data_IF_369518378735
#
_entry.id   IF_369518378735
#
_cell.length_a   1.000
_cell.length_b   1.000
_cell.length_c   1.000
_cell.angle_alpha   90.00
_cell.angle_beta   90.00
_cell.angle_gamma   90.00
#
_symmetry.space_group_name_H-M   'P 1'
#
loop_
_entity.id
_entity.type
_entity.pdbx_description
1 polymer ?
#
# COMPACT_ATOMS: atom_id res chain seq x y z
N UNK A 1 -15.91 13.52 -1.99
CA UNK A 1 -15.83 11.78 -2.06
C UNK A 1 -14.92 11.49 -3.08
N UNK A 2 -13.37 10.85 -2.72
CA UNK A 2 -12.71 10.56 -3.25
C UNK A 2 -12.31 9.39 -3.66
N UNK A 3 -12.07 9.08 -5.16
CA UNK A 3 -12.12 7.91 -5.63
C UNK A 3 -10.86 6.86 -5.39
N UNK A 4 -11.20 5.69 -5.20
CA UNK A 4 -10.03 4.39 -5.21
C UNK A 4 -10.19 3.41 -6.94
N UNK A 5 -8.71 3.33 -6.81
CA UNK A 5 -8.61 1.98 -8.00
C UNK A 5 -9.10 0.64 -7.42
N UNK A 6 -9.51 0.19 -8.02
CA UNK A 6 -9.53 -1.77 -7.94
C UNK A 6 -9.26 -2.07 -9.48
N UNK A 7 -8.01 -2.02 -9.44
CA UNK A 7 -7.26 -2.99 -10.75
C UNK A 7 -7.13 -4.44 -10.66
N UNK A 8 -7.24 -5.28 -11.48
CA UNK A 8 -7.30 -6.55 -11.76
C UNK A 8 -6.70 -7.37 -12.79
N UNK A 9 -5.57 -7.58 -12.95
CA UNK A 9 -5.08 -8.22 -13.84
C UNK A 9 -5.45 -9.20 -14.71
N UNK A 10 -4.70 -9.83 -15.77
CA UNK A 10 -4.57 -11.12 -16.74
C UNK A 10 -5.46 -11.94 -16.11
N UNK A 11 -6.51 -12.93 -16.68
CA UNK A 11 -7.49 -14.37 -16.32
C UNK A 11 -8.25 -13.85 -15.35
N UNK A 12 -8.27 -12.41 -14.11
CA UNK A 12 -9.46 -12.29 -13.58
C UNK A 12 -11.00 -12.33 -13.82
N UNK A 13 -10.87 -11.72 -15.09
CA UNK A 13 -12.18 -11.50 -15.02
C UNK A 13 -13.21 -12.81 -15.76
N UNK A 14 -12.26 -14.12 -15.56
CA UNK A 14 -12.70 -15.56 -15.59
C UNK A 14 -13.08 -16.01 -14.35
N UNK A 15 -13.19 -15.31 -13.49
CA UNK A 15 -13.94 -15.94 -11.96
C UNK A 15 -15.37 -16.18 -11.87
N UNK A 16 -15.29 -17.68 -11.19
CA UNK A 16 -16.59 -18.20 -10.96
C UNK A 16 -16.87 -19.01 -12.19
N UNK A 17 -16.36 -19.12 -13.36
CA UNK A 17 -16.66 -19.74 -15.00
C UNK A 17 -15.84 -20.67 -15.17
N UNK A 18 -14.11 -20.92 -14.85
CA UNK A 18 -13.37 -21.49 -14.80
C UNK A 18 -13.22 -22.92 -13.71
N UNK A 19 -13.08 -23.78 -13.66
CA UNK A 19 -13.17 -24.86 -12.85
C UNK A 19 -13.52 -24.35 -10.97
N UNK A 20 -14.97 -23.48 -10.88
CA UNK A 20 -15.50 -23.37 -10.02
C UNK A 20 -15.19 -24.21 -8.66
N UNK A 21 -15.15 -25.57 -9.04
CA UNK A 21 -14.61 -26.58 -8.23
C UNK A 21 -13.72 -26.83 -7.07
N UNK A 22 -12.51 -25.65 -8.28
CA UNK A 22 -10.75 -25.10 -7.66
C UNK A 22 -10.67 -23.90 -7.14
N UNK A 23 -11.60 -23.10 -7.94
CA UNK A 23 -11.21 -21.81 -7.81
C UNK A 23 -12.88 -20.46 -6.41
N UNK A 24 -13.43 -21.61 -6.70
CA UNK A 24 -15.30 -21.17 -6.34
C UNK A 24 -15.67 -20.76 -6.82
N UNK A 25 -17.18 -19.92 -6.43
CA UNK A 25 -18.02 -19.80 -8.04
C UNK A 25 -18.25 -18.15 -7.53
N UNK A 26 -17.36 -17.22 -6.81
CA UNK A 26 -17.14 -16.11 -6.54
C UNK A 26 -16.73 -15.40 -7.94
N UNK A 27 -17.51 -14.38 -8.39
CA UNK A 27 -17.61 -14.06 -9.74
C UNK A 27 -16.64 -12.24 -9.54
N UNK A 28 -15.77 -11.63 -10.26
CA UNK A 28 -15.35 -10.66 -10.44
C UNK A 28 -16.08 -9.33 -10.03
N UNK A 29 -17.20 -9.58 -10.47
CA UNK A 29 -18.43 -8.73 -10.17
C UNK A 29 -18.71 -8.92 -8.43
N UNK A 30 -18.91 -9.72 -8.08
CA UNK A 30 -19.22 -9.70 -6.51
C UNK A 30 -18.36 -9.32 -5.71
N UNK A 31 -16.97 -9.69 -6.05
CA UNK A 31 -15.76 -9.13 -5.12
C UNK A 31 -15.45 -7.67 -5.64
N UNK A 32 -16.15 -6.89 -6.73
CA UNK A 32 -15.81 -5.52 -7.12
C UNK A 32 -16.85 -5.05 -6.08
N UNK A 33 -18.33 -5.93 -5.93
CA UNK A 33 -19.74 -4.56 -5.39
C UNK A 33 -19.39 -5.13 -3.32
N UNK A 34 -18.35 -6.27 -3.35
CA UNK A 34 -17.91 -5.94 -1.78
C UNK A 34 -17.10 -5.00 -1.43
N UNK A 35 -16.09 -4.57 -2.58
CA UNK A 35 -14.82 -3.32 -2.62
C UNK A 35 -15.86 -2.23 -2.14
N UNK A 36 -16.64 -1.78 -3.20
CA UNK A 36 -17.41 -0.82 -3.21
C UNK A 36 -18.07 -0.65 -2.05
N UNK A 37 -18.91 -1.72 -1.14
CA UNK A 37 -19.37 -1.68 -0.14
C UNK A 37 -18.83 -1.12 1.03
N UNK A 38 -17.41 -2.28 0.85
CA UNK A 38 -16.29 -1.61 2.20
C UNK A 38 -16.18 -0.31 2.10
N UNK A 39 -15.48 0.65 1.12
CA UNK A 39 -15.10 1.87 0.88
C UNK A 39 -15.75 2.77 0.94
N UNK A 40 -17.04 2.39 0.33
CA UNK A 40 -18.32 3.50 0.75
C UNK A 40 -18.50 3.65 2.17
N UNK A 41 -18.31 3.38 3.39
CA UNK A 41 -18.32 2.98 4.68
C UNK A 41 -17.94 4.45 5.28
N UNK A 42 -16.49 4.66 4.13
CA UNK A 42 -15.81 5.59 4.80
C UNK A 42 -15.63 6.67 3.32
N UNK A 43 -17.15 6.70 2.97
CA UNK A 43 -17.13 8.33 2.09
C UNK A 43 -16.09 8.46 0.84
N UNK A 44 -15.83 7.13 0.00
CA UNK A 44 -15.13 6.93 -0.86
C UNK A 44 -15.61 6.16 -2.20
N UNK A 45 -15.48 6.38 -3.14
CA UNK A 45 -15.98 5.12 -4.42
C UNK A 45 -14.66 4.67 -4.96
N UNK A 46 -15.17 3.89 -5.51
CA UNK A 46 -14.42 2.46 -6.50
C UNK A 46 -14.10 2.64 -8.02
N UNK A 47 -13.21 3.00 -8.44
CA UNK A 47 -13.44 3.04 -9.79
C UNK A 47 -12.22 1.25 -10.43
N UNK A 48 -13.83 0.48 -11.12
CA UNK A 48 -13.29 -1.24 -11.26
C UNK A 48 -12.75 -1.14 -12.27
N UNK A 49 -11.66 -1.75 -12.68
CA UNK A 49 -11.03 -1.87 -14.63
C UNK A 49 -10.24 -3.39 -14.19
N UNK A 50 -10.53 -4.15 -15.51
CA UNK A 50 -10.20 -5.54 -15.59
C UNK A 50 -9.85 -5.86 -16.61
N UNK A 51 -8.19 -5.94 -16.97
CA UNK A 51 -7.83 -6.09 -18.38
C UNK A 51 -6.86 -7.62 -18.42
N UNK A 52 -6.88 -7.85 -19.97
CA UNK A 52 -5.96 -8.88 -20.03
C UNK A 52 -4.43 -8.37 -20.62
N UNK A 53 -4.61 -7.26 -20.99
CA UNK A 53 -3.59 -6.36 -21.37
C UNK A 53 -2.43 -5.20 -20.45
N UNK A 54 -1.24 -5.65 -20.31
CA UNK A 54 -0.90 -5.11 -19.54
C UNK A 54 -0.45 -3.39 -19.61
N UNK A 55 -0.55 -3.13 -21.08
CA UNK A 55 -0.98 -2.04 -21.91
C UNK A 55 -2.00 -1.34 -21.57
N UNK A 56 -2.97 -1.73 -21.68
CA UNK A 56 -4.20 -1.34 -21.16
C UNK A 56 -4.19 -0.84 -19.24
N UNK A 57 -3.80 -1.90 -18.41
CA UNK A 57 -3.58 -1.53 -16.90
C UNK A 57 -2.79 -0.45 -16.66
N UNK A 58 -1.82 -0.13 -17.28
CA UNK A 58 -0.38 1.01 -17.02
C UNK A 58 -1.50 2.19 -17.64
N UNK A 59 -2.08 1.99 -18.65
CA UNK A 59 -2.74 3.45 -18.97
C UNK A 59 -3.96 3.66 -17.83
N UNK A 60 -4.75 2.74 -17.43
CA UNK A 60 -5.45 2.55 -15.89
C UNK A 60 -4.38 3.44 -14.86
N UNK A 61 -3.64 3.16 -15.10
CA UNK A 61 -3.04 3.63 -13.35
C UNK A 61 -2.32 5.48 -13.67
N UNK A 62 -2.21 5.26 -14.75
CA UNK A 62 -1.91 6.56 -15.38
C UNK A 62 -2.71 7.68 -15.01
N UNK A 63 -4.42 7.07 -16.19
CA UNK A 63 -5.73 7.45 -16.04
C UNK A 63 -6.36 7.92 -14.82
N UNK A 64 -5.53 6.77 -13.42
CA UNK A 64 -5.97 6.99 -11.83
C UNK A 64 -5.45 8.09 -11.20
N UNK A 65 -4.31 8.85 -11.94
CA UNK A 65 -3.52 9.94 -11.23
C UNK A 65 -4.33 11.25 -10.10
N UNK A 66 -5.63 11.33 -10.19
CA UNK A 66 -6.31 11.52 -9.48
C UNK A 66 -6.85 10.94 -8.63
N UNK A 67 -7.17 9.08 -7.99
CA UNK A 67 -7.76 8.06 -7.06
C UNK A 67 -6.28 8.95 -6.16
N UNK A 68 -6.97 8.71 -4.92
CA UNK A 68 -6.73 8.52 -3.58
C UNK A 68 -5.77 7.43 -3.28
N UNK A 69 -6.29 5.82 -3.38
CA UNK A 69 -5.02 4.73 -2.96
C UNK A 69 -5.89 4.39 -4.27
N UNK A 70 -5.06 2.76 -4.20
CA UNK A 70 -5.28 1.74 -5.28
C UNK A 70 -5.53 0.54 -4.62
N UNK A 71 -6.45 -0.50 -5.30
CA UNK A 71 -6.16 -2.05 -4.45
C UNK A 71 -6.18 -2.52 -5.95
N UNK A 72 -4.68 -3.56 -6.06
CA UNK A 72 -3.82 -4.25 -7.17
C UNK A 72 -4.12 -5.53 -7.15
N UNK A 73 -4.88 -6.60 -7.92
CA UNK A 73 -4.16 -8.02 -8.25
C UNK A 73 -3.82 -8.01 -9.78
N UNK A 74 -2.35 -7.73 -9.83
CA UNK A 74 -1.70 -7.90 -11.02
C UNK A 74 -2.06 -9.46 -11.30
N UNK A 75 -2.63 -10.42 -11.13
CA UNK A 75 -2.68 -11.60 -11.90
C UNK A 75 -1.27 -12.17 -12.01
N UNK A 76 -0.82 -12.83 -13.25
CA UNK A 76 0.68 -13.25 -13.45
C UNK A 76 1.80 -12.32 -13.88
N UNK A 77 1.08 -10.48 -13.99
CA UNK A 77 1.96 -9.51 -14.21
C UNK A 77 2.89 -9.51 -12.88
N UNK A 78 2.47 -9.76 -11.52
CA UNK A 78 3.60 -10.24 -10.63
C UNK A 78 4.75 -10.61 -10.74
N UNK A 79 5.05 -11.26 -12.04
CA UNK A 79 6.46 -12.04 -12.10
C UNK A 79 7.25 -11.34 -13.15
N UNK A 80 6.68 -10.86 -14.31
CA UNK A 80 7.27 -10.47 -15.31
C UNK A 80 6.21 -8.79 -15.52
N UNK A 81 5.51 -8.41 -15.12
CA UNK A 81 5.03 -6.64 -15.80
C UNK A 81 5.59 -5.70 -15.22
N UNK A 82 7.00 -5.59 -15.86
CA UNK A 82 7.78 -4.26 -15.15
C UNK A 82 7.11 -3.19 -16.05
N UNK A 83 6.14 -3.07 -16.79
CA UNK A 83 6.07 -1.66 -17.28
C UNK A 83 4.58 -1.24 -16.30
N UNK A 84 3.77 -2.64 -15.78
CA UNK A 84 3.00 -2.21 -14.73
C UNK A 84 3.58 -1.58 -13.80
N UNK A 85 4.64 -2.06 -13.07
CA UNK A 85 5.76 -1.98 -12.02
C UNK A 85 5.92 -0.20 -11.94
N UNK A 86 6.60 0.26 -12.72
CA UNK A 86 6.94 1.51 -13.05
C UNK A 86 5.83 2.24 -12.97
N UNK A 87 4.60 2.01 -13.73
CA UNK A 87 3.55 2.98 -13.61
C UNK A 87 2.61 2.94 -12.01
N UNK A 88 2.93 1.67 -11.52
CA UNK A 88 2.83 1.83 -10.23
C UNK A 88 3.85 2.87 -8.99
N UNK A 89 4.72 2.18 -9.40
CA UNK A 89 6.02 3.37 -8.63
C UNK A 89 5.80 4.61 -8.71
N UNK A 90 5.14 5.33 -9.62
CA UNK A 90 4.14 6.57 -10.25
C UNK A 90 3.34 6.97 -9.26
N UNK A 91 2.74 6.43 -9.46
CA UNK A 91 0.97 6.48 -8.27
C UNK A 91 1.23 6.86 -7.39
N UNK A 92 0.17 8.60 -7.02
CA UNK A 92 0.62 9.09 -5.92
C UNK A 92 -0.15 8.69 -4.68
N UNK A 93 -0.75 7.66 -4.70
CA UNK A 93 -1.45 7.21 -3.44
C UNK A 93 -0.87 6.13 -2.77
N UNK A 94 -0.93 5.71 -1.76
CA UNK A 94 -1.15 4.12 -1.29
C UNK A 94 -1.43 3.25 -1.71
N UNK A 95 -1.36 2.07 -2.23
CA UNK A 95 -1.69 1.02 -2.60
C UNK A 95 -1.28 -0.58 -2.11
N UNK A 96 -2.85 -1.68 -2.09
CA UNK A 96 -2.69 -2.56 -1.43
C UNK A 96 -2.31 -3.46 -2.35
N UNK A 97 -1.47 -4.21 -2.69
CA UNK A 97 -1.45 -5.81 -3.60
C UNK A 97 -2.27 -7.10 -3.06
N UNK A 98 -3.37 -7.24 -4.34
CA UNK A 98 -3.88 -8.66 -3.39
C UNK A 98 -3.61 -9.78 -4.21
N UNK A 99 -3.64 -11.12 -3.84
CA UNK A 99 -3.80 -12.51 -4.51
C UNK A 99 -4.89 -13.19 -3.59
N UNK A 100 -5.79 -14.01 -4.66
CA UNK A 100 -6.75 -14.75 -4.33
C UNK A 100 -6.15 -15.81 -3.79
N UNK A 101 -5.06 -16.62 -4.31
CA UNK A 101 -4.50 -17.84 -4.12
C UNK A 101 -3.04 -17.73 -2.84
N UNK A 102 -2.61 -18.27 -1.57
CA UNK A 102 -1.15 -18.28 -1.48
C UNK A 102 0.31 -18.53 -2.48
N UNK A 103 0.21 -17.98 -2.70
CA UNK A 103 1.55 -17.59 -4.27
C UNK A 103 2.60 -18.18 -3.28
N UNK A 104 3.01 -18.09 -2.29
CA UNK A 104 3.79 -18.88 -1.48
C UNK A 104 3.74 -20.63 -1.54
N UNK A 105 2.28 -21.28 -1.38
CA UNK A 105 2.24 -22.41 -1.71
C UNK A 105 2.34 -23.11 -2.66
N UNK A 106 2.56 -22.24 -3.88
CA UNK A 106 2.61 -22.72 -5.40
C UNK A 106 4.29 -22.62 -6.31
N UNK A 107 4.78 -22.68 -7.23
CA UNK A 107 5.63 -22.92 -8.02
C UNK A 107 6.68 -21.43 -7.55
N UNK A 108 7.93 -22.17 -7.03
CA UNK A 108 9.34 -21.37 -6.66
C UNK A 108 9.11 -19.69 -7.86
N UNK A 109 8.54 -19.89 -8.84
CA UNK A 109 8.53 -18.36 -9.78
C UNK A 109 7.57 -17.41 -9.42
N UNK A 110 6.50 -17.86 -8.58
CA UNK A 110 5.96 -17.26 -8.03
C UNK A 110 6.01 -16.75 -6.75
N UNK A 111 7.12 -17.11 -5.96
CA UNK A 111 7.48 -16.58 -4.74
C UNK A 111 7.92 -15.14 -4.76
N UNK A 112 8.13 -14.84 -5.84
CA UNK A 112 8.70 -13.12 -5.55
C UNK A 112 8.37 -12.23 -7.22
N UNK A 113 7.43 -11.46 -6.44
CA UNK A 113 6.98 -10.22 -7.12
C UNK A 113 7.72 -9.47 -7.65
N UNK A 114 7.84 -8.60 -8.77
CA UNK A 114 8.48 -7.13 -8.74
C UNK A 114 7.54 -6.07 -8.51
N UNK A 115 6.24 -6.87 -8.57
CA UNK A 115 5.63 -4.92 -7.86
C UNK A 115 5.36 -5.17 -6.41
N UNK A 116 5.20 -6.53 -5.90
CA UNK A 116 5.18 -6.41 -3.59
C UNK A 116 6.55 -5.40 -3.07
N UNK A 117 7.86 -5.30 -3.69
CA UNK A 117 8.32 -4.08 -3.07
C UNK A 117 7.78 -2.64 -2.90
N UNK A 118 6.98 -2.34 -3.82
CA UNK A 118 6.42 -1.05 -4.04
C UNK A 118 5.34 -1.18 -3.09
N UNK A 119 4.24 -1.97 -2.86
CA UNK A 119 2.91 -1.82 -1.95
C UNK A 119 2.81 -1.19 -0.77
N UNK A 120 1.94 -0.66 0.13
CA UNK A 120 2.03 -0.67 1.07
C UNK A 120 1.92 -1.69 2.00
N UNK A 121 1.19 -2.73 1.29
CA UNK A 121 0.70 -4.12 1.87
C UNK A 121 0.21 -5.28 0.74
N UNK A 122 0.10 -6.22 1.23
CA UNK A 122 0.17 -7.40 0.53
C UNK A 122 -0.61 -8.45 1.21
N UNK A 123 -1.77 -8.65 0.55
CA UNK A 123 -2.55 -9.97 0.93
C UNK A 123 -2.60 -11.11 -0.10
N UNK A 124 -2.29 -12.53 0.80
CA UNK A 124 -2.45 -13.21 -0.26
C UNK A 124 -3.00 -14.55 0.76
N UNK A 125 -3.74 -15.87 -0.66
CA UNK A 125 -4.23 -16.73 -0.25
C UNK A 125 -5.79 -16.22 0.83
N UNK A 126 -6.27 -15.30 0.83
CA UNK A 126 -7.64 -14.93 1.31
C UNK A 126 -8.73 -15.38 0.98
N UNK A 127 -8.76 -15.84 -0.63
CA UNK A 127 -10.05 -15.76 -1.34
C UNK A 127 -10.18 -14.53 -1.62
N UNK A 128 -11.57 -14.26 -1.68
CA UNK A 128 -11.87 -13.10 -2.52
C UNK A 128 -12.58 -11.94 -1.06
N UNK A 129 -12.20 -12.64 0.18
CA UNK A 129 -12.28 -11.79 1.39
C UNK A 129 -10.97 -11.08 1.74
N UNK A 130 -9.60 -11.42 0.75
CA UNK A 130 -8.29 -10.50 0.64
C UNK A 130 -8.92 -9.22 -0.03
N UNK A 131 -9.40 -9.03 -0.71
CA UNK A 131 -9.80 -7.74 -1.35
C UNK A 131 -10.87 -6.67 -0.44
N UNK A 132 -11.75 -7.33 0.67
CA UNK A 132 -12.28 -6.31 1.88
C UNK A 132 -10.92 -6.20 2.69
N UNK A 133 -10.45 -6.88 3.12
CA UNK A 133 -9.19 -6.67 4.33
C UNK A 133 -8.30 -5.73 3.54
N UNK A 134 -7.97 -5.71 2.16
CA UNK A 134 -7.29 -4.89 1.52
C UNK A 134 -7.93 -3.50 1.23
N UNK A 135 -8.87 -3.44 1.22
CA UNK A 135 -10.09 -2.25 1.38
C UNK A 135 -9.81 -1.76 2.64
N UNK A 136 -10.18 -1.99 3.64
CA UNK A 136 -10.07 -1.73 5.00
C UNK A 136 -8.62 -1.28 5.50
N UNK A 137 -7.50 -1.98 5.09
CA UNK A 137 -6.27 -1.60 5.15
C UNK A 137 -6.07 -0.17 4.69
N UNK A 138 -6.04 -0.28 3.51
CA UNK A 138 -6.11 1.16 2.81
C UNK A 138 -6.93 2.32 3.32
N UNK A 139 -8.19 2.22 3.20
CA UNK A 139 -8.81 3.15 4.00
C UNK A 139 -8.64 3.76 5.30
N UNK A 140 -8.19 2.64 6.30
CA UNK A 140 -7.20 3.02 7.33
C UNK A 140 -5.93 3.99 7.11
N UNK A 141 -5.09 3.48 5.96
CA UNK A 141 -4.17 3.76 5.80
C UNK A 141 -4.04 5.49 5.34
N UNK A 142 -5.05 5.91 4.44
CA UNK A 142 -5.79 6.84 4.20
C UNK A 142 -5.56 8.07 5.31
N UNK A 143 -6.57 7.52 5.94
CA UNK A 143 -7.28 8.59 6.85
C UNK A 143 -5.85 8.60 7.90
N UNK A 144 -4.85 7.61 8.09
CA UNK A 144 -3.83 8.19 8.79
C UNK A 144 -2.81 9.15 8.43
N UNK A 145 -2.87 9.19 6.74
CA UNK A 145 -1.72 10.06 5.86
C UNK A 145 -2.77 11.61 6.06
N UNK A 146 -3.73 11.27 5.86
CA UNK A 146 -4.62 12.61 6.12
C UNK A 146 -4.32 13.31 7.53
N UNK A 147 -4.55 12.64 8.57
CA UNK A 147 -4.85 12.96 10.11
C UNK A 147 -2.99 13.44 10.37
N UNK A 148 -1.63 13.04 9.48
CA UNK A 148 -0.12 13.50 9.26
C UNK A 148 -0.10 14.68 8.73
N UNK A 149 -0.75 14.66 7.72
CA UNK A 149 -1.11 15.84 6.22
C UNK A 149 -2.12 17.13 7.33
N UNK A 150 -2.66 17.10 8.11
CA UNK A 150 -3.04 18.14 9.22
C UNK A 150 -2.55 18.64 10.12
N UNK A 151 -1.26 18.28 10.73
CA UNK A 151 -0.36 18.60 11.53
C UNK A 151 -1.23 18.15 13.15
N UNK A 152 -0.50 18.16 13.85
CA UNK A 152 -0.90 18.61 15.41
C UNK A 152 -1.49 19.89 15.63
N UNK A 153 -3.42 19.86 15.61
CA UNK A 153 -3.96 20.55 15.85
C UNK A 153 -2.80 21.55 17.02
N UNK A 154 -2.89 23.27 16.86
CA UNK A 154 -1.93 23.81 17.05
C UNK A 154 -1.60 23.72 18.74
N UNK A 155 -0.47 23.09 19.40
CA UNK A 155 -0.24 23.87 20.57
C UNK A 155 -0.29 25.49 20.21
N UNK A 156 -1.90 25.23 21.46
CA UNK A 156 -1.91 26.96 21.28
C UNK A 156 -0.80 27.65 22.28
N UNK A 157 -0.36 29.14 22.43
CA UNK A 157 0.98 29.32 23.17
C UNK A 157 0.28 29.29 24.62
N UNK A 158 0.93 28.60 25.17
CA UNK A 158 0.77 27.36 26.24
C UNK A 158 2.47 27.68 27.14
N UNK A 159 2.26 29.05 27.90
CA UNK A 159 3.01 29.53 28.63
C UNK A 159 4.81 29.32 28.64
N UNK A 160 5.53 30.32 28.59
CA UNK A 160 6.87 30.27 28.84
C UNK A 160 6.89 30.60 30.22
N UNK A 161 7.12 29.29 31.05
CA UNK A 161 7.58 29.05 32.34
C UNK A 161 8.84 29.60 32.37
N UNK A 162 9.06 30.53 33.02
CA UNK A 162 10.05 31.75 32.91
C UNK A 162 11.25 31.06 34.18
N UNK A 163 12.00 30.15 33.76
CA UNK A 163 13.13 29.95 35.03
C UNK A 163 13.77 30.54 35.48
N UNK A 164 13.86 31.46 37.10
CA UNK A 164 14.89 32.27 37.12
C UNK A 164 16.07 31.54 37.40
N UNK A 165 17.23 31.71 36.62
CA UNK A 165 18.76 31.46 37.21
C UNK A 165 19.03 31.78 39.06
N UNK A 166 20.01 30.64 39.17
CA UNK A 166 20.70 31.27 40.04
C UNK A 166 22.36 30.92 39.42
N UNK A 167 23.33 31.92 39.19
CA UNK A 167 24.83 31.74 38.93
C UNK A 167 25.62 31.02 39.91
N UNK A 168 26.77 30.85 39.86
CA UNK A 168 28.27 30.43 40.69
C UNK A 168 28.53 29.06 40.46
N UNK A 169 29.85 28.80 40.30
CA UNK A 169 30.64 27.95 40.03
C UNK A 169 31.85 27.55 39.37
N UNK A 170 32.83 28.29 39.84
CA UNK A 170 34.32 28.13 38.96
C UNK A 170 34.68 26.39 38.61
N UNK A 171 35.09 26.35 37.86
CA UNK A 171 35.99 25.01 37.80
C UNK A 171 36.20 24.38 36.52
N UNK A 172 37.83 24.64 36.46
CA UNK A 172 39.09 24.58 35.66
C UNK A 172 39.57 23.10 35.96
N UNK A 173 39.78 22.44 34.90
CA UNK A 173 39.87 20.59 34.66
C UNK A 173 40.46 20.71 32.98
N UNK A 174 41.71 20.95 32.98
CA UNK A 174 42.95 20.60 32.16
C UNK A 174 42.35 18.70 31.74
N UNK A 175 42.67 18.21 30.36
CA UNK A 175 42.89 17.19 30.04
C UNK A 175 43.13 16.79 28.61
N UNK A 176 44.00 16.76 27.89
CA UNK A 176 44.33 16.03 26.84
C UNK A 176 44.57 14.75 26.69
N UNK A 177 44.06 13.73 25.56
CA UNK A 177 44.31 12.44 25.34
C UNK A 177 43.71 12.16 24.22
N UNK A 178 43.69 12.42 23.04
CA UNK A 178 44.74 11.09 22.21
C UNK A 178 44.09 9.93 21.38
N UNK A 179 43.99 9.80 20.34
CA UNK A 179 42.97 8.66 20.06
C UNK A 179 44.23 7.51 19.45
N UNK A 180 44.17 6.41 19.21
CA UNK A 180 44.27 5.64 18.32
C UNK A 180 43.42 4.84 18.10
N UNK A 181 42.71 4.81 16.66
CA UNK A 181 43.15 3.81 15.52
C UNK A 181 42.99 2.20 14.98
N UNK A 182 42.81 2.28 14.02
CA UNK A 182 41.69 1.27 13.45
C UNK A 182 42.78 -0.44 13.29
N UNK A 183 41.94 -1.39 14.14
CA UNK A 183 42.63 -2.81 13.50
C UNK A 183 41.87 -3.89 13.02
N UNK A 184 42.46 -4.31 11.60
CA UNK A 184 42.12 -5.26 10.98
C UNK A 184 42.15 -6.73 11.40
N UNK A 185 41.16 -7.39 10.57
CA UNK A 185 41.07 -9.18 10.15
C UNK A 185 39.93 -9.11 9.55
#
# INVERSE_FOLDING_TARGET
>A
MAEILLLNGPNLGQLGTRRPEMYGTTTLAEIERDVRKTVAESGHTVRCLQDESEATLVRAVHAAADCVGAIVNPGALMIAGWSLRDALESFPGPWMEVHLSNVFAREPFRHNSVISPLASGVLCGLGAYGYQLAALGLVHRLAQDAARSAGPAGSGPGAAVGAPGPGHGLGTGSGAGRAPGPGAT
#
